data_IF_206549413759
#
_entry.id   IF_206549413759
#
_cell.length_a   1.000
_cell.length_b   1.000
_cell.length_c   1.000
_cell.angle_alpha   90.00
_cell.angle_beta   90.00
_cell.angle_gamma   90.00
#
_symmetry.space_group_name_H-M   'P 1'
#
loop_
_entity.id
_entity.type
_entity.pdbx_description
1 polymer ?
#
# COMPACT_ATOMS: atom_id res chain seq x y z
N UNK A 1 -61.19 -76.79 12.57
CA UNK A 1 -63.36 -76.70 12.44
C UNK A 1 -63.14 -75.11 13.19
N UNK A 2 -64.22 -74.44 12.64
CA UNK A 2 -64.91 -72.98 13.14
C UNK A 2 -63.77 -71.99 14.04
N UNK A 3 -63.80 -71.27 13.83
CA UNK A 3 -64.44 -69.52 13.49
C UNK A 3 -64.46 -68.82 15.31
N UNK A 4 -63.94 -67.49 14.66
CA UNK A 4 -64.74 -66.81 15.35
C UNK A 4 -64.68 -66.00 16.82
N UNK A 5 -64.33 -65.31 17.55
CA UNK A 5 -65.11 -63.82 17.65
C UNK A 5 -64.06 -62.78 18.42
N UNK A 6 -64.27 -61.54 17.30
CA UNK A 6 -64.16 -60.15 17.92
C UNK A 6 -65.32 -59.55 18.91
N UNK A 7 -65.71 -58.68 19.38
CA UNK A 7 -64.56 -57.49 19.33
C UNK A 7 -63.89 -57.47 20.67
N UNK A 8 -64.21 -56.13 21.39
CA UNK A 8 -64.15 -54.62 21.40
C UNK A 8 -63.37 -53.26 22.21
N UNK A 9 -63.67 -52.23 22.44
CA UNK A 9 -62.99 -51.07 22.89
C UNK A 9 -62.58 -51.16 24.36
N UNK A 10 -62.69 -50.53 25.50
CA UNK A 10 -61.75 -48.94 25.18
C UNK A 10 -60.26 -48.60 26.13
N UNK A 11 -60.00 -47.68 26.35
CA UNK A 11 -60.38 -45.80 25.32
C UNK A 11 -59.20 -44.93 25.47
N UNK A 12 -59.01 -44.03 25.07
CA UNK A 12 -57.72 -43.61 24.53
C UNK A 12 -57.15 -42.89 25.50
N UNK A 13 -55.36 -42.81 25.57
CA UNK A 13 -54.50 -42.14 26.40
C UNK A 13 -53.71 -41.37 25.29
N UNK A 14 -53.96 -40.43 24.63
CA UNK A 14 -53.00 -39.95 23.74
C UNK A 14 -52.06 -39.11 24.50
N UNK A 15 -50.87 -38.89 24.45
CA UNK A 15 -49.88 -37.66 24.36
C UNK A 15 -48.71 -38.32 23.36
N UNK A 16 -49.24 -37.55 21.95
CA UNK A 16 -47.96 -37.50 20.95
C UNK A 16 -46.46 -36.47 22.14
N UNK A 17 -45.14 -36.90 21.45
CA UNK A 17 -44.59 -37.46 19.83
C UNK A 17 -43.61 -38.36 20.25
N UNK A 18 -43.63 -39.00 19.11
CA UNK A 18 -42.66 -39.81 19.06
C UNK A 18 -41.59 -39.34 17.75
N UNK A 19 -40.32 -39.73 18.39
CA UNK A 19 -39.14 -39.72 16.89
C UNK A 19 -39.51 -39.77 15.77
N UNK A 20 -39.36 -38.98 14.52
CA UNK A 20 -39.40 -39.64 13.36
C UNK A 20 -38.06 -39.64 12.33
N UNK A 21 -38.27 -40.60 11.68
CA UNK A 21 -37.09 -41.08 11.10
C UNK A 21 -36.74 -40.22 9.84
N UNK A 22 -35.55 -39.38 9.16
CA UNK A 22 -35.36 -38.95 8.36
C UNK A 22 -35.18 -39.76 6.85
N UNK A 23 -36.75 -39.49 6.06
CA UNK A 23 -36.03 -40.78 5.03
C UNK A 23 -35.18 -39.99 4.09
N UNK A 24 -33.99 -41.22 3.21
CA UNK A 24 -33.27 -40.78 1.83
C UNK A 24 -34.63 -40.12 0.76
N UNK A 25 -33.96 -38.75 0.42
CA UNK A 25 -34.72 -38.14 -1.03
C UNK A 25 -33.29 -37.90 -1.47
N UNK A 26 -33.27 -38.37 -2.53
CA UNK A 26 -32.26 -37.48 -3.49
C UNK A 26 -32.19 -36.79 -4.34
N UNK A 27 -31.94 -35.64 -4.03
CA UNK A 27 -31.95 -34.48 -4.27
C UNK A 27 -29.91 -34.26 -4.59
N UNK A 28 -29.38 -33.78 -6.06
CA UNK A 28 -27.49 -33.22 -5.85
C UNK A 28 -27.90 -31.72 -5.58
N UNK A 29 -27.32 -31.31 -5.01
CA UNK A 29 -26.75 -29.63 -4.54
C UNK A 29 -25.76 -29.92 -3.98
N UNK A 30 -24.55 -29.90 -4.72
CA UNK A 30 -23.78 -29.77 -4.19
C UNK A 30 -23.44 -28.03 -3.83
N UNK A 31 -23.48 -28.07 -2.29
CA UNK A 31 -23.81 -26.52 -1.40
C UNK A 31 -22.08 -26.44 -1.51
N UNK A 32 -21.25 -26.19 -2.09
CA UNK A 32 -20.47 -25.20 -2.31
C UNK A 32 -20.36 -23.69 -0.91
N UNK A 33 -20.35 -24.01 0.69
CA UNK A 33 -20.62 -22.63 1.04
C UNK A 33 -19.40 -22.38 0.93
N UNK A 34 -19.39 -21.44 0.11
CA UNK A 34 -17.99 -20.45 0.10
C UNK A 34 -18.17 -19.50 1.83
N UNK A 35 -17.44 -20.10 2.48
CA UNK A 35 -17.31 -18.95 3.69
C UNK A 35 -16.58 -18.21 3.35
N UNK A 36 -16.91 -17.03 2.82
CA UNK A 36 -16.97 -15.81 3.00
C UNK A 36 -16.42 -15.48 4.35
N UNK A 37 -15.07 -16.03 4.76
CA UNK A 37 -14.25 -15.04 5.77
C UNK A 37 -14.27 -13.89 4.95
N UNK A 38 -14.02 -12.95 5.38
CA UNK A 38 -13.66 -11.42 4.78
C UNK A 38 -12.13 -11.66 4.78
N UNK A 39 -11.50 -11.41 3.36
CA UNK A 39 -10.59 -10.82 2.96
C UNK A 39 -10.13 -10.14 3.23
N UNK A 40 -9.12 -9.82 4.70
CA UNK A 40 -8.86 -8.68 5.29
C UNK A 40 -8.70 -7.92 3.68
N UNK A 41 -8.60 -6.61 3.46
CA UNK A 41 -8.24 -5.77 2.56
C UNK A 41 -6.82 -5.82 3.06
N UNK A 42 -5.80 -6.35 2.42
CA UNK A 42 -4.81 -6.43 2.40
C UNK A 42 -3.96 -4.76 1.62
N UNK A 43 -3.26 -4.51 2.48
CA UNK A 43 -2.21 -3.24 2.00
C UNK A 43 -1.87 -3.84 0.58
N UNK A 44 -2.03 -3.81 -0.57
CA UNK A 44 -2.20 -4.57 -1.84
C UNK A 44 -2.10 -3.46 -2.62
N UNK A 45 -1.10 -2.17 -2.76
CA UNK A 45 -0.11 -1.68 -4.07
C UNK A 45 -0.26 -2.71 -5.30
N UNK A 46 -0.94 -2.22 -6.68
CA UNK A 46 -0.69 -2.90 -7.56
C UNK A 46 0.06 -2.09 -8.28
N UNK A 47 0.70 -2.52 -9.65
CA UNK A 47 1.83 -1.83 -10.41
C UNK A 47 1.51 -2.36 -11.58
N UNK A 48 2.36 -1.46 -12.39
CA UNK A 48 2.53 -1.25 -14.42
C UNK A 48 3.24 -0.74 -14.63
N UNK A 49 3.87 -1.02 -15.69
CA UNK A 49 4.62 -0.27 -16.33
C UNK A 49 4.43 0.19 -17.73
N UNK A 50 4.45 1.23 -18.42
CA UNK A 50 4.71 2.16 -19.54
C UNK A 50 5.84 2.75 -20.02
N UNK A 51 6.58 2.14 -20.97
CA UNK A 51 7.77 2.49 -21.36
C UNK A 51 8.97 2.68 -19.99
N UNK A 52 9.00 3.69 -19.98
CA UNK A 52 10.10 4.01 -18.27
C UNK A 52 9.38 4.82 -17.16
N UNK A 53 8.13 4.83 -17.24
CA UNK A 53 7.27 5.10 -16.46
C UNK A 53 6.41 4.31 -15.42
N UNK A 54 6.76 4.05 -14.34
CA UNK A 54 6.30 3.19 -13.79
C UNK A 54 4.95 3.90 -12.58
N UNK A 55 3.81 3.24 -12.77
CA UNK A 55 2.53 4.17 -11.83
C UNK A 55 2.31 2.36 -10.82
N UNK A 56 2.12 3.05 -9.49
CA UNK A 56 2.12 2.41 -7.99
C UNK A 56 0.45 2.82 -8.08
N UNK A 57 -0.68 1.86 -7.74
CA UNK A 57 -2.52 2.46 -7.44
C UNK A 57 -2.34 1.17 -5.89
N UNK A 58 -2.75 1.43 -4.63
CA UNK A 58 -3.07 1.14 -3.93
C UNK A 58 -5.03 0.79 -3.86
N UNK A 59 -5.73 0.50 -3.08
CA UNK A 59 -6.61 0.54 -3.01
C UNK A 59 -7.87 0.73 -2.32
N UNK A 60 -8.40 0.06 -0.98
CA UNK A 60 -9.24 1.34 -0.33
C UNK A 60 -9.30 0.75 1.36
N UNK A 61 -8.05 0.19 1.58
CA UNK A 61 -7.51 0.14 2.77
C UNK A 61 -6.00 0.50 2.85
N UNK A 62 -5.77 1.27 4.47
CA UNK A 62 -4.74 1.60 4.59
C UNK A 62 -3.22 0.85 4.09
N UNK A 63 -2.56 1.46 2.88
CA UNK A 63 -1.57 0.75 2.54
C UNK A 63 0.05 1.18 2.64
N UNK A 64 1.06 0.74 2.39
CA UNK A 64 2.11 0.70 2.40
C UNK A 64 3.22 0.76 1.36
N UNK A 65 3.54 1.22 0.86
CA UNK A 65 5.01 1.42 -0.27
C UNK A 65 6.37 1.69 0.47
N UNK A 66 7.52 0.78 0.28
CA UNK A 66 8.85 1.37 0.06
C UNK A 66 9.27 1.32 -1.16
N UNK A 67 9.79 2.04 -1.22
CA UNK A 67 10.76 2.68 -2.85
C UNK A 67 12.63 2.26 -2.24
N UNK A 68 12.88 1.59 -3.43
CA UNK A 68 14.45 2.06 -3.10
C UNK A 68 15.03 0.94 -4.07
N UNK A 69 16.62 1.40 -3.81
CA UNK A 69 17.11 0.66 -5.07
C UNK A 69 18.12 -0.64 -4.67
N UNK A 70 17.91 -1.48 -5.56
CA UNK A 70 18.98 -2.76 -5.22
C UNK A 70 19.87 -3.52 -6.90
N UNK A 71 20.86 -2.44 -6.80
CA UNK A 71 22.26 -2.65 -7.73
C UNK A 71 21.72 -2.18 -8.74
N UNK A 72 21.32 -1.07 -9.17
CA UNK A 72 21.36 0.06 -10.46
C UNK A 72 19.66 -0.39 -10.55
N UNK A 73 18.85 -1.30 -9.75
CA UNK A 73 17.37 -1.66 -10.23
C UNK A 73 16.10 -0.97 -9.29
N UNK A 74 15.50 -0.51 -9.58
CA UNK A 74 14.52 -0.26 -9.31
C UNK A 74 13.85 -1.24 -8.12
N UNK A 75 13.12 -0.83 -6.68
CA UNK A 75 12.62 -1.91 -6.08
C UNK A 75 11.38 -1.60 -5.28
N UNK A 76 10.66 -2.20 -5.15
CA UNK A 76 9.13 -2.10 -4.01
C UNK A 76 9.56 -3.43 -2.79
N UNK A 77 8.15 -2.78 -2.22
CA UNK A 77 7.73 -3.68 -0.90
C UNK A 77 6.71 -5.08 -1.28
N UNK A 78 5.86 -4.35 -2.28
CA UNK A 78 4.57 -5.23 -2.38
C UNK A 78 5.06 -7.18 -2.52
N UNK A 79 6.15 -8.02 -3.17
CA UNK A 79 6.46 -8.45 -3.44
C UNK A 79 7.07 -9.13 -1.69
N UNK A 80 7.27 -8.46 -1.03
CA UNK A 80 7.99 -8.91 0.24
C UNK A 80 6.41 -8.75 1.53
N UNK A 81 5.89 -8.45 1.03
CA UNK A 81 4.53 -8.19 1.63
C UNK A 81 3.26 -9.33 1.45
N UNK A 82 3.90 -9.84 -0.02
CA UNK A 82 2.98 -11.24 -1.29
C UNK A 82 1.98 -10.58 -1.55
N UNK A 83 1.74 -9.03 -1.82
CA UNK A 83 1.02 -8.76 -2.54
C UNK A 83 0.70 -9.65 -4.52
N UNK A 84 -0.54 -9.72 -4.77
CA UNK A 84 -0.42 -10.53 -6.34
C UNK A 84 -0.27 -9.91 -7.28
N UNK A 85 0.12 -10.88 -8.32
CA UNK A 85 1.10 -10.37 -9.64
C UNK A 85 2.83 -10.30 -8.97
N UNK A 86 3.21 -9.71 -8.60
CA UNK A 86 4.31 -9.66 -8.28
C UNK A 86 5.37 -10.37 -8.34
N UNK A 87 6.36 -11.05 -9.05
CA UNK A 87 7.27 -12.43 -9.36
C UNK A 87 8.28 -12.27 -8.15
N UNK A 88 8.93 -10.61 -8.27
CA UNK A 88 9.95 -10.20 -7.22
C UNK A 88 10.02 -8.97 -6.70
N UNK A 89 10.77 -8.47 -5.38
CA UNK A 89 11.25 -6.69 -5.21
C UNK A 89 11.28 -5.93 -6.06
N UNK A 90 11.95 -6.64 -7.77
CA UNK A 90 12.48 -5.55 -8.77
C UNK A 90 11.20 -5.58 -10.37
N UNK A 91 10.12 -6.34 -9.80
CA UNK A 91 8.83 -6.51 -10.56
C UNK A 91 8.53 -5.64 -10.47
N UNK A 92 7.74 -4.71 -11.66
CA UNK A 92 7.36 -3.19 -11.53
C UNK A 92 5.73 -3.60 -12.50
N UNK A 93 5.36 -4.73 -13.09
CA UNK A 93 3.95 -4.75 -13.96
C UNK A 93 3.63 -6.36 -13.07
N UNK A 94 2.64 -5.74 -11.60
CA UNK A 94 1.64 -7.04 -11.11
C UNK A 94 1.11 -7.82 -12.02
N UNK A 95 0.92 -6.78 -13.18
CA UNK A 95 -0.62 -7.47 -14.59
C UNK A 95 0.15 -8.89 -15.73
N UNK A 96 1.71 -8.94 -15.59
CA UNK A 96 2.69 -9.22 -16.70
C UNK A 96 3.12 -10.76 -15.81
N UNK A 97 3.50 -11.28 -16.74
CA UNK A 97 3.96 -13.22 -15.96
C UNK A 97 5.73 -12.89 -15.87
N UNK A 98 6.63 -12.51 -14.91
CA UNK A 98 7.78 -13.02 -15.03
C UNK A 98 8.24 -11.32 -13.73
N UNK A 99 9.38 -10.75 -13.96
CA UNK A 99 9.63 -9.35 -13.65
C UNK A 99 9.98 -8.95 -15.05
N UNK A 100 8.84 -7.84 -14.68
CA UNK A 100 9.02 -6.29 -15.24
C UNK A 100 10.00 -5.19 -14.87
N UNK A 101 11.32 -5.51 -14.90
CA UNK A 101 12.31 -4.84 -14.32
C UNK A 101 12.87 -3.32 -15.11
N UNK A 102 12.72 -2.19 -14.19
CA UNK A 102 13.35 -0.87 -14.84
C UNK A 102 15.36 -0.44 -13.68
N UNK A 103 15.97 -0.37 -14.69
CA UNK A 103 17.07 0.69 -14.18
C UNK A 103 17.09 1.76 -13.52
N UNK A 104 17.22 2.35 -12.20
CA UNK A 104 16.83 3.44 -11.63
C UNK A 104 17.44 4.84 -12.69
N UNK A 105 18.27 4.46 -13.25
CA UNK A 105 18.94 5.36 -14.46
C UNK A 105 17.75 5.54 -15.75
N UNK A 106 17.25 4.19 -16.01
CA UNK A 106 16.30 4.74 -17.47
C UNK A 106 15.10 5.33 -16.55
N UNK A 107 14.59 4.77 -15.64
CA UNK A 107 13.23 5.60 -15.12
C UNK A 107 12.92 6.91 -15.27
N UNK A 108 11.83 7.56 -15.75
CA UNK A 108 11.74 8.64 -16.45
C UNK A 108 10.59 9.22 -16.02
N UNK A 109 9.60 8.53 -14.91
CA UNK A 109 8.31 9.00 -13.91
C UNK A 109 7.93 7.98 -12.95
N UNK A 110 7.57 8.10 -11.58
CA UNK A 110 7.55 6.70 -10.53
C UNK A 110 6.04 8.22 -10.29
N UNK A 111 4.92 6.86 -10.83
CA UNK A 111 3.48 8.13 -9.76
C UNK A 111 3.15 6.90 -8.82
N UNK A 112 2.59 7.71 -7.48
CA UNK A 112 2.23 6.78 -6.89
C UNK A 112 0.84 7.48 -6.38
N UNK A 113 -0.41 6.79 -6.65
CA UNK A 113 -1.63 6.66 -6.31
C UNK A 113 -1.89 6.33 -4.87
N UNK A 114 -2.20 6.64 -3.72
CA UNK A 114 -2.80 6.19 -2.50
C UNK A 114 -3.82 5.42 -2.86
N UNK A 115 -4.56 5.88 -2.63
CA UNK A 115 -6.51 5.66 -2.56
C UNK A 115 -7.27 6.39 -1.57
N UNK A 116 -7.82 5.08 -0.93
CA UNK A 116 -8.60 5.60 0.06
C UNK A 116 -8.57 4.65 1.12
N UNK A 117 -8.12 5.61 2.33
CA UNK A 117 -7.37 5.03 3.45
C UNK A 117 -6.47 5.44 4.30
N UNK A 118 -5.61 5.03 5.38
CA UNK A 118 -4.68 6.15 5.77
C UNK A 118 -3.28 5.59 5.54
N UNK A 119 -2.83 6.18 4.42
CA UNK A 119 -1.71 5.16 3.49
C UNK A 119 0.03 5.72 3.69
N UNK A 120 0.96 4.97 3.27
CA UNK A 120 2.32 5.50 3.47
C UNK A 120 2.92 5.06 2.68
N UNK A 121 3.44 5.93 1.97
CA UNK A 121 5.36 5.71 1.14
C UNK A 121 6.55 6.34 2.11
N UNK A 122 7.48 5.57 1.81
CA UNK A 122 8.56 5.19 2.34
C UNK A 122 9.48 5.29 1.28
N UNK A 123 10.50 6.17 1.20
CA UNK A 123 11.68 6.38 0.23
C UNK A 123 13.22 6.75 0.78
N UNK A 124 13.63 4.98 0.62
CA UNK A 124 14.39 3.93 1.36
C UNK A 124 15.98 4.75 0.13
N UNK A 125 16.78 6.42 0.99
CA UNK A 125 18.07 6.22 0.00
C UNK A 125 19.43 5.82 0.66
N UNK A 126 20.02 5.25 -0.58
CA UNK A 126 21.25 4.60 -0.38
C UNK A 126 22.30 5.38 0.48
N UNK A 127 23.28 4.68 1.55
CA UNK A 127 24.04 5.33 1.96
C UNK A 127 25.31 6.09 1.28
N UNK A 128 24.84 7.25 1.64
CA UNK A 128 25.87 8.27 1.02
C UNK A 128 25.45 8.79 -0.15
N UNK A 129 23.87 8.59 -0.60
CA UNK A 129 23.42 9.08 -1.55
C UNK A 129 22.01 9.26 -1.17
N UNK A 130 21.12 10.15 -2.12
CA UNK A 130 19.79 9.54 -2.46
C UNK A 130 19.56 8.59 -3.53
N UNK A 131 18.06 8.55 -3.16
CA UNK A 131 17.85 7.77 -4.09
C UNK A 131 17.05 8.58 -5.26
N UNK A 132 17.78 8.85 -6.29
CA UNK A 132 17.66 9.38 -7.80
C UNK A 132 17.57 8.86 -8.96
N UNK A 133 16.20 8.25 -9.32
CA UNK A 133 15.94 8.07 -10.27
C UNK A 133 16.19 9.31 -11.22
N UNK A 134 16.12 9.18 -13.06
CA UNK A 134 16.64 10.57 -13.73
C UNK A 134 14.97 10.74 -13.71
N UNK A 135 14.12 11.17 -13.00
CA UNK A 135 12.74 11.24 -12.99
C UNK A 135 12.39 12.16 -11.82
N UNK A 136 10.66 12.63 -11.86
CA UNK A 136 10.38 13.08 -10.83
C UNK A 136 9.77 11.91 -10.03
N UNK A 137 9.43 11.53 -8.67
CA UNK A 137 8.79 10.67 -8.07
C UNK A 137 7.42 11.96 -7.38
N UNK A 138 6.36 11.18 -8.02
CA UNK A 138 5.02 11.80 -7.66
C UNK A 138 4.09 11.20 -6.90
N UNK A 139 3.85 11.44 -5.80
CA UNK A 139 2.85 10.76 -4.87
C UNK A 139 1.59 11.90 -4.60
N UNK A 140 0.14 11.41 -4.98
CA UNK A 140 -0.85 11.71 -4.64
C UNK A 140 -1.41 10.63 -3.50
N UNK A 141 -1.75 11.29 -2.18
CA UNK A 141 -2.08 10.29 -1.09
C UNK A 141 -3.71 10.02 -1.34
N UNK A 142 -4.38 11.18 -1.89
CA UNK A 142 -5.93 10.90 -2.43
C UNK A 142 -6.97 11.28 -1.00
N UNK A 143 -7.34 10.29 -0.47
CA UNK A 143 -8.15 9.29 0.14
C UNK A 143 -7.97 9.57 1.96
N UNK A 144 -6.96 9.87 2.58
CA UNK A 144 -7.54 9.73 4.02
C UNK A 144 -6.44 10.57 4.44
N UNK A 145 -5.41 9.72 5.65
CA UNK A 145 -4.62 10.34 6.75
C UNK A 145 -2.88 9.88 6.03
N UNK A 146 -2.45 10.55 4.80
CA UNK A 146 -1.99 9.86 4.23
C UNK A 146 -0.33 10.69 4.50
N UNK A 147 0.55 9.69 4.40
CA UNK A 147 2.34 9.83 4.72
C UNK A 147 3.29 9.65 3.95
N UNK A 148 4.22 10.34 4.09
CA UNK A 148 5.60 10.62 3.55
C UNK A 148 6.48 9.99 4.19
N UNK A 149 7.07 9.04 4.12
CA UNK A 149 8.78 9.28 4.87
C UNK A 149 10.47 8.90 4.20
N UNK A 150 10.67 9.93 4.60
CA UNK A 150 11.86 9.93 3.68
C UNK A 150 13.24 9.91 4.41
N UNK A 151 13.79 8.50 4.85
CA UNK A 151 14.85 8.01 5.10
C UNK A 151 16.32 7.56 4.55
N UNK A 152 17.35 7.48 5.56
CA UNK A 152 18.56 7.14 5.15
C UNK A 152 19.41 8.09 3.98
N UNK A 153 20.70 7.44 3.33
CA UNK A 153 21.03 8.08 2.78
C UNK A 153 21.85 9.54 3.34
N UNK A 154 21.76 10.49 2.38
CA UNK A 154 22.10 11.81 2.48
C UNK A 154 23.40 11.55 2.47
N UNK A 155 23.81 12.84 3.28
CA UNK A 155 25.84 13.42 3.74
C UNK A 155 26.20 14.82 3.66
N UNK A 156 27.16 15.11 4.43
CA UNK A 156 27.86 16.44 4.61
C UNK A 156 27.78 17.45 2.90
N UNK A 157 27.41 16.83 2.18
CA UNK A 157 27.71 17.19 0.60
C UNK A 157 26.20 17.47 -0.18
N UNK A 158 25.07 17.09 0.40
CA UNK A 158 23.55 16.96 -0.23
C UNK A 158 23.23 18.51 1.17
N UNK A 159 22.37 19.23 0.02
CA UNK A 159 21.18 20.16 0.48
C UNK A 159 20.25 20.07 0.06
N UNK A 160 19.16 20.49 0.75
CA UNK A 160 17.51 20.07 0.21
C UNK A 160 16.74 21.44 0.09
N UNK A 161 15.86 21.35 -0.68
CA UNK A 161 14.79 22.41 -1.24
C UNK A 161 13.26 21.85 -0.62
N UNK A 162 13.08 22.30 0.02
CA UNK A 162 11.12 22.42 0.45
C UNK A 162 10.44 23.58 0.06
N UNK A 163 9.69 23.30 -0.98
CA UNK A 163 8.20 24.14 -1.44
C UNK A 163 6.95 23.59 -1.19
N UNK A 164 6.55 24.87 -0.54
CA UNK A 164 5.27 24.30 -0.22
C UNK A 164 4.11 24.46 -1.34
N UNK A 165 3.38 23.05 -1.28
CA UNK A 165 2.61 23.66 -2.68
C UNK A 165 1.05 24.66 -2.48
N UNK A 166 0.30 24.43 -3.29
CA UNK A 166 -0.68 25.53 -3.63
C UNK A 166 -1.48 25.15 -2.53
N UNK A 167 -1.69 23.73 -2.07
CA UNK A 167 -2.67 23.51 -0.55
C UNK A 167 -1.64 23.28 0.27
N UNK A 168 -2.16 22.84 1.76
CA UNK A 168 -1.64 23.22 2.63
C UNK A 168 -1.13 21.30 2.96
N UNK A 169 -1.39 20.88 1.73
CA UNK A 169 -1.12 18.76 2.05
C UNK A 169 -0.43 18.81 0.55
N UNK A 170 0.24 19.73 -0.35
CA UNK A 170 1.29 19.24 -1.34
C UNK A 170 2.27 20.16 -1.27
N UNK A 171 3.32 19.77 -1.85
CA UNK A 171 4.75 20.43 -2.12
C UNK A 171 5.95 19.72 -2.92
N UNK A 172 6.63 20.10 -3.08
CA UNK A 172 7.91 19.44 -3.52
C UNK A 172 9.14 20.05 -3.04
N UNK A 173 9.87 18.50 -2.32
CA UNK A 173 11.34 18.29 -1.85
C UNK A 173 12.03 17.94 -3.24
N UNK A 174 13.36 19.11 -3.26
CA UNK A 174 14.33 18.66 -4.10
C UNK A 174 15.84 18.37 -3.23
N UNK A 175 16.58 17.25 -3.21
CA UNK A 175 17.62 16.91 -2.13
C UNK A 175 18.59 16.73 -3.42
N UNK A 176 19.86 17.27 -3.29
CA UNK A 176 20.47 17.24 -4.35
C UNK A 176 22.55 17.31 -3.67
N UNK A 177 22.96 16.94 -3.83
CA UNK A 177 24.89 17.48 -3.87
C UNK A 177 25.31 17.43 -5.63
N UNK A 178 24.35 18.12 -6.51
CA UNK A 178 25.35 18.76 -7.99
C UNK A 178 25.24 17.16 -8.48
N UNK A 179 25.48 16.02 -8.44
CA UNK A 179 25.34 14.50 -8.90
C UNK A 179 23.98 13.88 -8.79
N UNK A 180 24.05 13.34 -7.63
CA UNK A 180 23.00 13.07 -7.80
C UNK A 180 21.22 13.87 -7.46
N UNK A 181 20.34 13.54 -7.97
CA UNK A 181 19.14 14.86 -7.64
C UNK A 181 17.88 13.90 -7.05
N UNK A 182 17.57 14.30 -6.16
CA UNK A 182 16.06 13.39 -5.57
C UNK A 182 14.71 14.44 -5.87
N UNK A 183 14.27 14.51 -6.83
CA UNK A 183 12.89 15.09 -6.81
C UNK A 183 11.41 14.80 -6.79
N UNK A 184 11.01 14.66 -5.18
CA UNK A 184 9.87 14.44 -4.85
C UNK A 184 8.56 15.25 -4.57
N UNK A 185 7.33 15.44 -5.94
CA UNK A 185 6.20 15.76 -5.79
C UNK A 185 5.49 15.38 -5.03
N UNK A 186 4.03 16.22 -4.10
CA UNK A 186 3.40 15.52 -3.26
C UNK A 186 2.01 16.54 -3.24
N UNK A 187 0.94 15.08 -3.08
CA UNK A 187 -0.36 16.24 -2.69
C UNK A 187 -1.12 15.23 -1.85
N UNK A 188 -2.11 16.06 -0.64
CA UNK A 188 -3.05 14.88 0.05
C UNK A 188 -2.17 14.91 1.18
N UNK A 189 -0.97 14.61 1.55
CA UNK A 189 -0.17 14.25 2.80
C UNK A 189 -0.37 14.86 4.01
N UNK A 190 -0.51 14.53 5.02
CA UNK A 190 -0.17 14.69 6.39
C UNK A 190 -0.10 13.33 7.61
N UNK A 191 1.18 13.16 7.67
CA UNK A 191 2.09 14.01 6.90
C UNK A 191 3.45 13.89 6.51
N UNK A 192 4.35 14.77 5.98
CA UNK A 192 5.47 14.23 5.22
C UNK A 192 6.91 14.59 6.34
N UNK A 193 7.77 13.61 6.57
CA UNK A 193 8.41 13.20 7.84
C UNK A 193 9.85 13.03 6.96
N UNK A 194 10.29 13.52 7.02
CA UNK A 194 12.38 13.46 6.49
C UNK A 194 13.31 13.09 7.68
N UNK A 195 14.36 12.67 7.27
CA UNK A 195 15.06 12.17 8.47
C UNK A 195 16.46 12.18 7.68
N UNK A 196 16.73 12.27 6.33
CA UNK A 196 17.84 12.29 5.61
C UNK A 196 18.81 13.46 6.04
N UNK A 197 20.42 13.01 6.65
CA UNK A 197 21.25 14.16 6.38
C UNK A 197 21.62 14.91 5.51
N UNK A 198 21.60 16.31 5.52
CA UNK A 198 22.45 17.26 5.20
C UNK A 198 23.00 18.78 5.67
N UNK A 199 23.96 19.13 4.68
CA UNK A 199 24.66 20.82 5.73
C UNK A 199 23.74 21.87 5.21
N UNK A 200 22.25 21.64 4.44
CA UNK A 200 21.85 22.95 4.39
C UNK A 200 20.40 22.25 4.13
N UNK A 201 19.42 22.83 4.96
CA UNK A 201 17.73 22.43 4.43
C UNK A 201 17.46 23.89 4.16
N UNK A 202 17.03 24.01 2.98
CA UNK A 202 15.93 25.46 2.65
C UNK A 202 14.90 25.45 2.66
N UNK A 203 13.69 26.44 3.41
CA UNK A 203 12.21 25.92 3.52
C UNK A 203 11.91 27.32 2.47
N UNK A 204 11.58 27.53 1.28
CA UNK A 204 10.62 28.67 0.34
C UNK A 204 9.90 28.98 1.20
N UNK A 205 9.35 29.92 1.55
CA UNK A 205 7.85 31.00 1.48
C UNK A 205 7.04 30.50 0.20
N UNK A 206 5.63 30.84 0.40
CA UNK A 206 4.84 31.07 -0.73
C UNK A 206 4.27 32.26 -0.43
N UNK A 207 3.01 32.83 -1.07
CA UNK A 207 2.31 34.32 -0.69
C UNK A 207 1.32 33.71 0.22
N UNK A 208 0.77 33.02 0.63
CA UNK A 208 0.16 32.28 1.91
C UNK A 208 0.66 32.67 3.18
N UNK A 209 0.17 32.29 4.35
CA UNK A 209 0.57 32.57 5.76
C UNK A 209 1.59 31.19 6.45
N UNK A 210 3.25 31.31 5.53
CA UNK A 210 3.68 29.92 6.16
C UNK A 210 3.73 29.98 7.90
N UNK A 211 4.04 29.05 8.28
CA UNK A 211 4.28 29.16 9.81
C UNK A 211 5.88 28.16 9.89
N UNK A 212 6.44 28.19 10.15
CA UNK A 212 8.07 27.75 10.20
C UNK A 212 8.47 28.20 11.53
N UNK A 213 8.42 26.94 12.15
CA UNK A 213 9.00 25.88 13.38
C UNK A 213 10.20 25.45 13.63
N UNK A 214 11.52 25.91 14.28
CA UNK A 214 12.60 25.78 13.96
C UNK A 214 12.92 25.25 15.66
N UNK A 215 14.04 24.25 15.69
CA UNK A 215 14.30 23.67 16.68
C UNK A 215 15.69 23.04 16.64
N UNK A 216 17.00 23.75 16.92
CA UNK A 216 18.26 23.19 17.48
C UNK A 216 18.04 21.91 17.86
N UNK A 217 18.55 21.26 17.84
CA UNK A 217 18.83 19.65 18.24
C UNK A 217 20.57 20.14 18.45
N UNK A 218 21.17 19.73 20.00
CA UNK A 218 22.79 20.17 20.32
C UNK A 218 23.59 20.28 19.11
N UNK A 219 24.39 21.35 18.77
CA UNK A 219 25.71 20.88 18.01
C UNK A 219 26.66 20.77 18.88
N UNK A 220 26.98 19.48 18.19
CA UNK A 220 27.80 18.81 18.98
C UNK A 220 29.53 19.13 18.65
N UNK A 221 29.69 19.85 19.50
CA UNK A 221 31.01 20.95 19.04
C UNK A 221 32.77 20.42 19.56
#
# INVERSE_FOLDING_TARGET
MKHSKTPTAQNLGIRQTQTFLLRFFTASLVGFVFLLLPQAARADYTATVSGNSVTFTGDGASDVLTLGEAGGMLTQSCYAKGNAGFNSAKDLDSTQPGDQTLSLAQVTTIIINGGEGDDTVIINNPAGSVFAPNAEINYDGQGGNDALYIQGGGGADFGETYTPGPTKDAGVIETTNGIACQVIKFSGLEPVTDTVPEATFTVNGNSANNSINYSASQILA
#
